data_IF_720551063046
#
_entry.id   IF_720551063046
#
_cell.length_a   1.000
_cell.length_b   1.000
_cell.length_c   1.000
_cell.angle_alpha   90.00
_cell.angle_beta   90.00
_cell.angle_gamma   90.00
#
_symmetry.space_group_name_H-M   'P 1'
#
loop_
_entity.id
_entity.type
_entity.pdbx_description
1 polymer ?
#
# COMPACT_ATOMS: atom_id res chain seq x y z
N UNK A 1 12.59 17.59 0.19
CA UNK A 1 11.58 17.09 -0.35
C UNK A 1 11.26 15.93 -0.53
N UNK A 2 10.99 14.31 0.44
CA UNK A 2 10.74 14.29 1.52
C UNK A 2 11.04 12.65 2.11
N UNK A 3 12.29 12.59 2.54
CA UNK A 3 12.80 11.31 2.80
C UNK A 3 12.09 10.60 3.64
N UNK A 4 11.12 9.93 3.07
CA UNK A 4 10.33 8.79 4.15
C UNK A 4 10.99 7.71 3.52
N UNK A 5 10.73 6.54 4.83
CA UNK A 5 11.45 5.22 5.09
C UNK A 5 10.03 4.19 4.43
N UNK A 6 11.20 3.49 3.33
CA UNK A 6 10.58 2.38 3.05
C UNK A 6 10.76 0.71 3.45
N UNK A 7 9.61 -0.42 4.07
CA UNK A 7 9.90 -1.22 4.34
C UNK A 7 9.86 -2.03 2.89
N UNK A 8 11.00 -2.61 1.85
CA UNK A 8 10.82 -3.71 0.88
C UNK A 8 10.71 -4.72 1.19
N UNK A 9 9.52 -6.03 1.08
CA UNK A 9 9.27 -7.43 0.64
C UNK A 9 8.94 -8.00 -0.82
N UNK A 10 9.72 -8.75 -1.16
CA UNK A 10 9.14 -9.45 -2.11
C UNK A 10 7.67 -10.01 -2.17
N UNK A 11 7.21 -10.10 -3.27
CA UNK A 11 5.34 -10.63 -3.06
C UNK A 11 5.37 -11.84 -2.81
N UNK A 12 6.82 -12.66 -2.87
CA UNK A 12 6.69 -14.22 -2.99
C UNK A 12 8.54 -14.61 -2.72
N UNK A 13 8.93 -14.95 -1.86
CA UNK A 13 10.73 -15.38 -1.81
C UNK A 13 10.86 -16.38 -2.39
N UNK A 14 9.96 -17.13 -3.06
CA UNK A 14 9.85 -18.17 -3.93
C UNK A 14 9.93 -18.38 -5.41
N UNK A 15 9.42 -17.26 -5.59
CA UNK A 15 9.54 -16.21 -7.06
C UNK A 15 10.66 -15.02 -7.41
N UNK A 16 11.45 -15.03 -7.34
CA UNK A 16 12.36 -13.92 -7.88
C UNK A 16 11.76 -13.08 -9.32
N UNK A 17 10.97 -13.51 -10.03
CA UNK A 17 10.84 -13.34 -11.08
C UNK A 17 9.46 -12.53 -10.72
N UNK A 18 9.10 -12.36 -9.95
CA UNK A 18 7.61 -11.34 -9.33
C UNK A 18 8.25 -10.16 -8.43
N UNK A 19 7.65 -8.88 -8.70
CA UNK A 19 7.57 -7.48 -8.13
C UNK A 19 7.67 -7.88 -6.49
N UNK A 20 8.12 -6.58 -5.70
CA UNK A 20 7.58 -6.46 -4.56
C UNK A 20 6.60 -5.30 -3.82
N UNK A 21 6.36 -5.58 -2.48
CA UNK A 21 5.41 -4.52 -1.88
C UNK A 21 6.30 -3.76 -1.33
N UNK A 22 6.14 -2.57 -1.41
CA UNK A 22 6.68 -1.22 -0.76
C UNK A 22 5.41 -0.99 0.62
N UNK A 23 6.24 -0.71 1.68
CA UNK A 23 5.64 0.21 2.77
C UNK A 23 5.98 1.64 3.07
N UNK A 24 5.53 2.30 2.67
CA UNK A 24 6.23 3.72 1.95
C UNK A 24 5.31 4.99 3.92
N UNK A 25 6.41 5.43 4.17
CA UNK A 25 5.86 5.91 5.79
C UNK A 25 6.04 7.26 5.65
N UNK A 26 5.08 8.12 5.53
CA UNK A 26 5.50 10.07 5.76
C UNK A 26 4.56 10.30 6.66
N UNK A 27 5.04 11.94 6.88
CA UNK A 27 4.07 12.25 7.62
C UNK A 27 3.25 13.23 7.21
N UNK A 28 1.80 13.44 6.92
CA UNK A 28 0.57 14.01 6.38
C UNK A 28 0.98 15.36 6.11
N UNK A 29 0.90 16.16 4.82
CA UNK A 29 1.24 17.59 4.87
C UNK A 29 -0.14 18.13 4.56
N UNK A 30 -1.05 17.10 4.21
CA UNK A 30 -2.75 16.81 3.61
C UNK A 30 -3.33 15.86 3.76
N UNK A 31 -4.24 15.84 5.10
CA UNK A 31 -5.06 14.59 4.94
C UNK A 31 -6.43 14.40 3.78
N UNK A 32 -6.92 13.16 3.64
CA UNK A 32 -8.01 12.59 2.65
C UNK A 32 -9.23 13.12 3.49
N UNK A 33 -10.02 13.87 2.54
CA UNK A 33 -11.09 14.27 3.71
C UNK A 33 -12.05 13.80 3.94
N UNK A 34 -11.72 12.26 3.97
CA UNK A 34 -12.91 11.08 4.70
C UNK A 34 -12.22 11.23 5.94
N UNK A 35 -10.99 11.73 6.41
CA UNK A 35 -10.64 11.77 7.89
C UNK A 35 -10.20 13.00 8.57
N UNK A 36 -10.60 14.13 7.43
CA UNK A 36 -10.04 15.52 8.29
C UNK A 36 -10.11 16.42 9.26
N UNK A 37 -11.71 15.35 8.97
CA UNK A 37 -12.80 16.01 10.44
C UNK A 37 -12.57 15.40 11.62
N UNK A 38 -11.66 14.16 11.64
CA UNK A 38 -11.47 13.23 12.59
C UNK A 38 -10.86 13.79 14.21
N UNK A 39 -11.26 13.84 15.31
CA UNK A 39 -10.59 14.10 16.26
C UNK A 39 -9.00 13.72 16.49
N UNK A 40 -9.10 12.61 16.18
CA UNK A 40 -7.16 11.98 16.33
C UNK A 40 -6.85 12.08 15.16
N UNK A 41 -6.71 13.07 14.40
CA UNK A 41 -6.13 13.72 12.86
C UNK A 41 -5.60 15.00 13.50
N UNK A 42 -5.99 15.85 14.52
CA UNK A 42 -5.65 17.06 14.52
C UNK A 42 -4.47 17.71 14.83
N UNK A 43 -3.53 16.44 15.37
CA UNK A 43 -2.31 16.69 15.97
C UNK A 43 -1.18 16.31 14.51
N UNK A 44 -1.75 16.28 14.10
CA UNK A 44 -1.04 15.82 12.51
C UNK A 44 -1.01 13.88 12.17
N UNK A 45 -0.60 13.35 11.25
CA UNK A 45 -1.27 11.91 10.91
C UNK A 45 0.30 11.85 10.26
N UNK A 46 0.55 10.23 10.32
CA UNK A 46 1.35 9.42 9.66
C UNK A 46 0.69 8.72 8.83
N UNK A 47 1.03 8.69 7.48
CA UNK A 47 0.85 7.53 5.98
C UNK A 47 0.95 6.99 6.28
N UNK A 48 1.27 5.52 5.88
CA UNK A 48 1.52 4.56 5.37
C UNK A 48 0.59 4.05 3.84
N UNK A 49 1.65 3.92 3.42
CA UNK A 49 1.17 4.04 2.02
C UNK A 49 1.77 2.17 1.37
N UNK A 50 1.03 1.86 1.04
CA UNK A 50 1.53 -0.05 0.56
C UNK A 50 1.36 -0.10 -0.74
N UNK A 51 2.30 -0.15 -1.60
CA UNK A 51 2.09 0.04 -3.08
C UNK A 51 3.02 -1.26 -3.79
N UNK A 52 2.19 -2.28 -4.30
CA UNK A 52 3.30 -3.25 -5.20
C UNK A 52 3.73 -2.81 -6.34
N UNK A 53 5.26 -3.12 -6.68
CA UNK A 53 5.83 -2.85 -7.73
C UNK A 53 6.03 -4.02 -8.40
N UNK A 54 5.57 -4.00 -10.09
CA UNK A 54 5.85 -5.53 -10.89
C UNK A 54 7.69 -5.04 -11.34
N UNK A 55 7.85 -6.04 -11.46
CA UNK A 55 9.66 -6.32 -12.17
C UNK A 55 9.79 -5.03 -13.20
N UNK A 56 8.88 -5.47 -14.05
CA UNK A 56 8.91 -4.03 -15.29
C UNK A 56 7.77 -3.37 -15.39
N UNK A 57 8.17 -2.29 -15.17
CA UNK A 57 6.79 -1.25 -15.32
C UNK A 57 6.20 -1.36 -16.14
N UNK A 58 5.82 -2.15 -17.64
CA UNK A 58 4.70 -2.33 -18.32
C UNK A 58 3.91 -3.63 -18.02
N UNK A 59 4.26 -4.30 -16.95
CA UNK A 59 3.54 -5.48 -16.15
C UNK A 59 2.17 -4.63 -14.91
N UNK A 60 2.71 -3.08 -14.69
CA UNK A 60 1.29 -2.37 -14.10
C UNK A 60 -0.22 -2.50 -14.90
N UNK A 61 0.47 -2.35 -16.35
CA UNK A 61 -1.13 -2.41 -17.18
C UNK A 61 -2.04 -3.42 -17.31
N UNK A 62 -3.20 -3.40 -16.80
CA UNK A 62 -3.99 -4.44 -16.83
C UNK A 62 -4.25 -5.15 -18.43
N UNK A 63 -4.32 -4.09 -19.44
CA UNK A 63 -4.14 -4.80 -20.71
C UNK A 63 -3.32 -5.71 -21.48
N UNK A 64 -1.63 -5.79 -20.54
CA UNK A 64 -0.57 -6.55 -21.29
C UNK A 64 -0.55 -7.86 -20.00
N UNK A 65 -1.35 -7.93 -19.04
CA UNK A 65 -1.53 -8.77 -18.10
C UNK A 65 -1.35 -10.41 -18.49
N UNK A 66 -0.37 -11.41 -18.50
CA UNK A 66 -0.08 -12.57 -18.86
C UNK A 66 -0.65 -13.34 -17.37
N UNK A 67 -0.78 -15.01 -17.63
CA UNK A 67 -1.44 -15.66 -16.63
C UNK A 67 -0.73 -15.74 -15.88
N UNK A 68 0.89 -15.54 -15.58
CA UNK A 68 1.75 -15.52 -14.71
C UNK A 68 1.39 -14.22 -13.68
N UNK A 69 1.70 -13.00 -14.43
CA UNK A 69 1.24 -11.70 -13.82
C UNK A 69 -0.29 -11.13 -13.05
N UNK A 70 -1.30 -11.88 -13.74
CA UNK A 70 -2.48 -12.09 -12.81
C UNK A 70 -2.08 -12.59 -11.77
N UNK A 71 -1.55 -13.81 -11.67
CA UNK A 71 -1.71 -14.19 -10.80
C UNK A 71 -0.44 -13.76 -9.29
N UNK A 72 1.09 -13.18 -9.59
CA UNK A 72 1.48 -12.21 -9.07
C UNK A 72 0.97 -10.76 -8.67
N UNK A 73 -0.33 -10.05 -9.33
CA UNK A 73 -1.09 -9.43 -8.72
C UNK A 73 -1.76 -9.83 -7.58
N UNK A 74 -2.41 -10.73 -7.67
CA UNK A 74 -3.41 -11.41 -6.62
C UNK A 74 -2.46 -11.09 -5.55
N UNK A 75 -1.56 -12.35 -5.80
CA UNK A 75 -0.77 -12.51 -4.63
C UNK A 75 -0.21 -10.85 -3.86
N UNK A 76 0.15 -10.19 -5.02
CA UNK A 76 0.66 -9.02 -4.13
C UNK A 76 -0.65 -8.15 -3.62
N UNK A 77 -1.71 -8.08 -3.91
CA UNK A 77 -2.57 -7.60 -3.39
C UNK A 77 -3.50 -8.16 -1.82
N UNK A 78 -3.09 -9.84 -1.81
CA UNK A 78 -3.32 -10.25 -0.54
C UNK A 78 -2.39 -10.10 0.63
N UNK A 79 -0.76 -9.52 0.07
CA UNK A 79 0.51 -9.16 0.65
C UNK A 79 -0.10 -7.83 1.05
N UNK A 80 -0.51 -6.81 0.36
CA UNK A 80 -0.98 -5.69 0.91
C UNK A 80 -2.37 -5.60 2.00
N UNK A 81 -3.44 -6.10 1.58
CA UNK A 81 -4.53 -6.85 2.32
C UNK A 81 -4.15 -6.74 3.73
N UNK A 82 -3.03 -7.67 4.05
CA UNK A 82 -2.38 -8.28 5.25
C UNK A 82 -1.94 -7.70 6.15
N UNK A 83 -0.68 -5.88 5.02
CA UNK A 83 0.23 -5.66 5.88
C UNK A 83 -0.91 -4.51 6.16
N UNK A 84 -1.25 -3.54 5.56
CA UNK A 84 -2.94 -2.63 5.93
C UNK A 84 -3.49 -3.19 6.65
N UNK A 85 -3.99 -4.62 7.35
CA UNK A 85 -4.64 -5.24 8.61
C UNK A 85 -3.67 -4.72 9.65
N UNK A 86 -2.19 -5.51 9.71
CA UNK A 86 -1.09 -5.54 10.53
C UNK A 86 -1.08 -3.68 11.12
N UNK A 87 -1.00 -3.36 10.20
CA UNK A 87 -0.64 -1.59 10.48
C UNK A 87 -2.15 -1.05 11.08
N UNK A 88 -2.77 -1.41 10.25
CA UNK A 88 -4.22 -1.06 11.29
C UNK A 88 -4.43 -0.99 13.16
N UNK A 89 -4.27 -2.55 13.15
CA UNK A 89 -3.99 -2.98 13.89
C UNK A 89 -2.88 -3.07 15.39
N UNK A 90 -1.99 -2.58 14.81
CA UNK A 90 -0.77 -2.00 15.90
C UNK A 90 -0.93 -0.52 16.05
N UNK A 91 -1.83 0.35 14.97
CA UNK A 91 -1.60 1.76 15.13
C UNK A 91 -2.41 2.27 15.79
N UNK A 92 -4.31 1.53 15.19
CA UNK A 92 -5.35 1.78 15.54
C UNK A 92 -5.87 2.97 14.12
N UNK A 93 -5.37 3.11 13.07
CA UNK A 93 -5.42 4.14 12.20
C UNK A 93 -6.72 3.50 11.94
N UNK A 94 -6.98 4.06 9.95
CA UNK A 94 -7.76 4.17 9.17
C UNK A 94 -7.00 3.72 7.91
N UNK A 95 -8.50 2.39 7.15
CA UNK A 95 -7.62 2.10 5.89
C UNK A 95 -7.88 3.37 4.90
N UNK A 96 -7.49 3.32 3.86
CA UNK A 96 -7.93 4.59 2.50
C UNK A 96 -7.62 3.39 1.75
N UNK A 97 -8.28 3.72 0.62
CA UNK A 97 -8.15 3.19 -0.80
C UNK A 97 -7.21 4.52 -1.74
N UNK A 98 -6.35 3.91 -2.80
CA UNK A 98 -6.44 5.07 -3.30
C UNK A 98 -6.62 6.16 -3.79
N UNK A 99 -7.99 6.39 -4.13
CA UNK A 99 -8.39 7.60 -4.29
C UNK A 99 -9.33 8.27 -2.70
N UNK A 100 -8.75 7.92 -1.69
CA UNK A 100 -8.83 8.30 -0.19
C UNK A 100 -10.20 8.13 0.10
N UNK A 101 -10.81 6.68 -0.29
CA UNK A 101 -11.92 6.63 0.60
C UNK A 101 -11.48 5.70 1.76
N UNK A 102 -12.43 5.84 2.90
CA UNK A 102 -12.59 4.70 3.77
C UNK A 102 -12.86 3.35 3.43
N UNK A 103 -12.27 2.30 3.41
CA UNK A 103 -12.12 0.94 3.12
C UNK A 103 -12.12 0.25 4.41
N UNK A 104 -12.92 -0.69 4.45
CA UNK A 104 -12.56 -2.26 5.32
C UNK A 104 -12.04 -3.48 4.99
N UNK A 105 -11.24 -3.46 6.12
CA UNK A 105 -9.60 -4.70 5.25
C UNK A 105 -10.30 -5.97 6.10
#
# INVERSE_FOLDING_TARGET
MRTGYAVVAPVDEARPGWGHVEVQVEAAEYLPLAVAGEPWAVHGVVVHQIVWRPLELADRDPARLTRTRRGERAEAAALIEAAARALVEATGGRALDEDGFLVSL
#
